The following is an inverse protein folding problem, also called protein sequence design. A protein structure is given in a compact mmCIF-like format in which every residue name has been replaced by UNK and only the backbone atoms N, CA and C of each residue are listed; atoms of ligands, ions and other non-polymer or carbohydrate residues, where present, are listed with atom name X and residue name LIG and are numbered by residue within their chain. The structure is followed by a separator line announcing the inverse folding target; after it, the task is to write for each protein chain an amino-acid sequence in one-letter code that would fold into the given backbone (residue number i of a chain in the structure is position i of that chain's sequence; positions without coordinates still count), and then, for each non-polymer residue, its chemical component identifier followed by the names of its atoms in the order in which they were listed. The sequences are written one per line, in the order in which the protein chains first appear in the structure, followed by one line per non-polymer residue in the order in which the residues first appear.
data_IF_224492942223
#
_entry.id   IF_224492942223
#
_cell.length_a   1.000
_cell.length_b   1.000
_cell.length_c   1.000
_cell.angle_alpha   90.00
_cell.angle_beta   90.00
_cell.angle_gamma   90.00
#
_symmetry.space_group_name_H-M   'P 1'
#
loop_
_entity.id
_entity.type
_entity.pdbx_description
1 polymer ?
#
# COMPACT_ATOMS: atom_id res chain seq x y z
N UNK A 1 3.65 -29.46 -34.49
CA UNK A 1 2.53 -28.95 -33.69
C UNK A 1 2.62 -29.65 -32.21
N UNK A 2 4.25 -29.51 -32.03
CA UNK A 2 5.22 -29.91 -30.97
C UNK A 2 5.16 -28.75 -29.99
N UNK A 3 4.81 -27.75 -29.53
CA UNK A 3 5.38 -27.01 -28.46
C UNK A 3 4.46 -26.63 -27.51
N UNK A 4 3.28 -26.67 -27.06
CA UNK A 4 2.43 -26.49 -26.30
C UNK A 4 2.28 -27.76 -25.15
N UNK A 5 3.10 -28.61 -25.17
CA UNK A 5 3.51 -29.59 -23.86
C UNK A 5 4.27 -29.24 -22.58
N UNK A 6 4.73 -27.73 -22.58
CA UNK A 6 5.51 -27.15 -21.24
C UNK A 6 5.43 -25.90 -20.89
N UNK A 7 4.06 -25.61 -20.99
CA UNK A 7 3.93 -24.09 -20.32
C UNK A 7 3.97 -24.48 -18.62
N UNK A 8 4.43 -23.82 -18.27
CA UNK A 8 4.65 -23.56 -16.74
C UNK A 8 3.16 -23.21 -15.86
N UNK A 9 2.55 -23.89 -15.10
CA UNK A 9 1.56 -23.09 -14.03
C UNK A 9 2.32 -21.46 -14.42
N UNK A 10 2.83 -21.15 -13.39
CA UNK A 10 3.60 -20.60 -13.64
C UNK A 10 3.23 -19.35 -14.60
N UNK A 11 3.87 -19.77 -15.62
CA UNK A 11 3.84 -18.83 -17.00
C UNK A 11 2.58 -18.68 -17.64
N UNK A 12 1.38 -20.07 -17.43
CA UNK A 12 0.18 -19.69 -17.62
C UNK A 12 -0.42 -18.35 -17.01
N UNK A 13 -0.36 -18.71 -15.74
CA UNK A 13 -0.51 -17.53 -14.92
C UNK A 13 0.01 -16.01 -14.42
N UNK A 14 0.96 -15.90 -14.95
CA UNK A 14 1.85 -15.01 -15.32
C UNK A 14 1.17 -14.30 -16.52
N UNK A 15 1.07 -14.95 -17.92
CA UNK A 15 0.41 -14.64 -18.86
C UNK A 15 -1.10 -14.10 -18.67
N UNK A 16 -1.76 -15.24 -18.13
CA UNK A 16 -3.06 -14.29 -17.93
C UNK A 16 -3.12 -13.10 -17.11
N UNK A 17 -2.34 -13.39 -15.86
CA UNK A 17 -2.36 -11.37 -15.12
C UNK A 17 -2.08 -10.59 -15.53
N UNK A 18 -0.93 -10.88 -16.48
CA UNK A 18 -0.50 -9.67 -17.29
C UNK A 18 -1.90 -9.17 -18.94
N UNK A 19 -1.88 -10.14 -19.16
CA UNK A 19 -2.85 -9.60 -20.12
C UNK A 19 -4.27 -9.14 -19.53
N UNK A 20 -4.82 -9.67 -18.40
CA UNK A 20 -5.53 -9.03 -17.50
C UNK A 20 -5.38 -7.74 -17.11
N UNK A 21 -4.68 -7.76 -16.72
CA UNK A 21 -3.77 -6.10 -16.04
C UNK A 21 -3.61 -5.36 -17.77
N UNK A 22 -3.61 -5.65 -18.52
CA UNK A 22 -3.25 -4.60 -19.67
C UNK A 22 -4.64 -4.62 -20.58
N UNK A 23 -5.42 -4.90 -20.40
CA UNK A 23 -7.23 -5.42 -20.84
C UNK A 23 -7.63 -4.12 -19.45
N UNK A 24 -7.45 -4.28 -18.62
CA UNK A 24 -7.81 -3.30 -17.71
C UNK A 24 -7.74 -1.84 -18.06
N UNK A 25 -6.08 -2.13 -17.74
CA UNK A 25 -5.58 -0.43 -18.47
C UNK A 25 -6.05 0.27 -19.22
N UNK A 26 -5.98 -0.52 -20.58
CA UNK A 26 -6.67 0.06 -21.84
C UNK A 26 -7.84 -0.02 -22.08
N UNK A 27 -8.56 -0.73 -21.67
CA UNK A 27 -10.00 -0.73 -22.24
C UNK A 27 -10.84 -1.10 -20.93
N UNK A 28 -10.42 -0.73 -19.91
CA UNK A 28 -12.24 -0.96 -18.75
C UNK A 28 -11.82 0.58 -18.40
N UNK A 29 -10.30 0.95 -17.38
CA UNK A 29 -10.23 2.09 -16.68
C UNK A 29 -10.34 3.26 -17.50
N UNK A 30 -10.06 3.48 -19.06
CA UNK A 30 -10.33 4.69 -19.56
C UNK A 30 -12.03 4.89 -20.20
N UNK A 31 -12.76 3.74 -20.27
CA UNK A 31 -14.14 4.14 -20.00
C UNK A 31 -14.60 3.90 -18.98
N UNK A 32 -14.22 3.62 -17.63
CA UNK A 32 -14.83 3.67 -16.17
C UNK A 32 -14.87 4.97 -15.58
N UNK A 33 -13.05 5.79 -15.88
CA UNK A 33 -12.57 6.69 -15.05
C UNK A 33 -13.28 8.04 -15.61
N UNK A 34 -13.52 9.03 -15.23
CA UNK A 34 -13.62 10.31 -15.42
C UNK A 34 -12.67 11.78 -15.85
N UNK A 35 -11.52 11.07 -14.45
CA UNK A 35 -10.67 11.96 -14.15
C UNK A 35 -9.24 11.16 -14.41
N UNK A 36 -8.22 12.27 -14.86
CA UNK A 36 -7.02 11.35 -15.25
C UNK A 36 -6.03 11.40 -13.74
N UNK A 37 -4.97 11.06 -14.23
CA UNK A 37 -3.77 10.80 -13.57
C UNK A 37 -3.30 11.87 -12.14
N UNK A 38 -3.67 13.39 -13.02
CA UNK A 38 -3.69 14.55 -12.20
C UNK A 38 -4.44 15.36 -12.17
N UNK A 39 -4.97 16.04 -11.76
CA UNK A 39 -6.18 17.27 -12.26
C UNK A 39 -5.88 18.19 -11.78
N UNK A 40 -5.97 19.34 -12.69
CA UNK A 40 -5.93 20.97 -11.95
C UNK A 40 -7.16 20.88 -11.88
N UNK A 41 -7.69 21.41 -10.74
CA UNK A 41 -8.96 21.72 -10.27
C UNK A 41 -8.76 23.53 -9.37
N UNK A 42 -9.56 24.35 -10.11
CA UNK A 42 -9.29 25.79 -9.16
C UNK A 42 -7.94 26.33 -9.37
N UNK A 43 -6.95 26.12 -10.03
CA UNK A 43 -5.84 25.97 -10.34
C UNK A 43 -4.83 25.58 -9.16
N UNK A 44 -5.63 24.58 -8.33
CA UNK A 44 -4.89 23.78 -7.58
C UNK A 44 -4.71 21.84 -8.49
N UNK A 45 -3.65 21.56 -8.40
CA UNK A 45 -3.25 20.07 -8.20
C UNK A 45 -4.06 19.23 -7.47
N UNK A 46 -4.87 18.03 -7.99
CA UNK A 46 -4.98 17.17 -7.24
C UNK A 46 -5.06 15.66 -8.26
N UNK A 47 -4.97 14.87 -6.52
CA UNK A 47 -4.36 13.67 -7.34
C UNK A 47 -6.10 12.88 -7.98
N UNK A 48 -6.31 12.54 -9.33
CA UNK A 48 -7.33 11.98 -9.75
C UNK A 48 -7.31 10.27 -9.36
N UNK A 49 -8.27 10.02 -9.41
CA UNK A 49 -9.12 8.68 -9.35
C UNK A 49 -8.15 7.38 -10.31
N UNK A 50 -7.86 7.69 -11.24
CA UNK A 50 -6.92 6.98 -11.92
C UNK A 50 -5.64 6.49 -11.57
N UNK A 51 -5.06 7.29 -10.60
CA UNK A 51 -3.90 7.13 -9.79
C UNK A 51 -3.74 5.72 -9.09
N UNK A 52 -4.64 5.45 -8.63
CA UNK A 52 -4.33 4.44 -7.40
C UNK A 52 -4.56 2.96 -8.52
N UNK A 53 -6.01 2.35 -9.22
CA UNK A 53 -5.62 1.82 -10.04
C UNK A 53 -4.67 1.54 -10.99
N UNK A 54 -4.32 2.77 -11.04
CA UNK A 54 -2.74 2.44 -12.40
C UNK A 54 -1.36 1.80 -11.60
N UNK A 55 -1.56 2.33 -10.45
CA UNK A 55 -0.09 1.89 -9.63
C UNK A 55 -0.93 0.34 -9.00
N UNK A 56 -2.14 0.14 -8.77
CA UNK A 56 -2.04 -1.08 -8.49
C UNK A 56 -1.90 -2.72 -9.67
N UNK A 57 -2.95 -2.13 -10.87
CA UNK A 57 -2.39 -2.72 -12.18
C UNK A 57 -1.46 -3.05 -12.64
N UNK A 58 -0.44 -1.70 -12.73
CA UNK A 58 1.04 -1.86 -13.27
C UNK A 58 1.62 -2.60 -12.42
N UNK A 59 1.82 -2.41 -10.83
CA UNK A 59 2.07 -3.76 -9.54
C UNK A 59 1.88 -5.41 -9.93
N UNK A 60 0.61 -5.25 -10.62
CA UNK A 60 -0.03 -6.49 -11.22
C UNK A 60 0.86 -6.91 -12.23
N UNK A 61 0.95 -6.36 -13.22
CA UNK A 61 1.74 -6.62 -14.50
C UNK A 61 2.99 -6.34 -13.99
N UNK A 62 3.84 -6.00 -12.95
CA UNK A 62 5.31 -5.80 -12.87
C UNK A 62 5.15 -7.73 -12.20
N UNK A 63 4.46 -7.96 -11.19
CA UNK A 63 3.91 -9.78 -10.23
C UNK A 63 3.89 -10.44 -11.52
N UNK A 64 3.32 -10.19 -12.35
CA UNK A 64 2.80 -10.99 -13.20
C UNK A 64 4.30 -11.76 -14.55
N UNK A 65 4.65 -10.27 -14.97
CA UNK A 65 5.81 -10.05 -15.92
C UNK A 65 6.87 -11.17 -15.11
N UNK A 66 6.90 -10.97 -13.94
CA UNK A 66 8.24 -11.97 -12.99
C UNK A 66 7.94 -13.24 -13.40
N UNK A 67 6.30 -13.67 -12.79
CA UNK A 67 5.84 -15.18 -12.85
C UNK A 67 6.07 -15.88 -13.96
N UNK A 68 6.36 -14.59 -15.52
CA UNK A 68 5.71 -15.58 -16.56
C UNK A 68 7.29 -15.18 -17.67
N UNK A 69 8.62 -15.05 -16.60
CA UNK A 69 9.97 -14.99 -16.72
C UNK A 69 10.43 -15.99 -15.65
N UNK A 70 9.76 -16.62 -14.70
CA UNK A 70 10.38 -17.33 -13.57
C UNK A 70 10.18 -18.67 -14.40
N UNK A 71 11.84 -19.10 -14.33
CA UNK A 71 12.13 -20.61 -14.65
C UNK A 71 11.62 -21.61 -13.53
N UNK A 72 11.52 -20.96 -12.57
CA UNK A 72 11.50 -22.23 -11.73
C UNK A 72 10.17 -22.77 -11.82
N UNK A 73 10.59 -24.44 -11.51
CA UNK A 73 9.48 -25.52 -11.74
C UNK A 73 9.59 -26.42 -10.45
N UNK A 74 9.51 -25.41 -9.28
CA UNK A 74 9.30 -25.80 -8.20
C UNK A 74 7.74 -26.79 -8.14
N UNK A 75 7.87 -28.22 -7.93
CA UNK A 75 6.69 -28.74 -7.99
C UNK A 75 5.85 -28.21 -6.54
N UNK A 76 4.36 -28.25 -6.98
CA UNK A 76 3.64 -27.56 -5.73
C UNK A 76 3.53 -28.27 -4.94
N UNK A 77 4.54 -28.40 -3.63
CA UNK A 77 4.66 -29.10 -2.43
C UNK A 77 3.44 -29.02 -1.08
N UNK A 78 4.13 -29.15 -0.21
CA UNK A 78 2.67 -28.91 0.78
C UNK A 78 1.94 -27.34 1.10
N UNK A 79 1.38 -27.03 0.59
CA UNK A 79 0.34 -26.11 0.34
C UNK A 79 -0.03 -25.54 1.78
N UNK A 80 0.18 -25.96 2.87
CA UNK A 80 0.00 -25.37 4.00
C UNK A 80 1.11 -23.93 4.64
N UNK A 81 2.11 -24.50 3.98
CA UNK A 81 3.50 -23.28 3.79
C UNK A 81 2.99 -22.00 2.92
N UNK A 82 2.68 -21.93 2.23
CA UNK A 82 2.37 -21.10 0.97
C UNK A 82 0.60 -20.23 1.95
N UNK A 83 0.03 -21.06 2.02
CA UNK A 83 -1.25 -20.67 2.81
C UNK A 83 -1.07 -19.94 4.03
N UNK A 84 0.00 -20.50 4.74
CA UNK A 84 0.04 -20.09 6.37
C UNK A 84 0.87 -18.43 5.92
N UNK A 85 1.97 -18.47 4.67
CA UNK A 85 2.54 -17.32 4.47
C UNK A 85 1.33 -15.88 4.21
N UNK A 86 0.61 -16.06 3.12
CA UNK A 86 -0.58 -15.90 3.05
C UNK A 86 -1.04 -15.03 4.33
N UNK A 87 -2.08 -16.30 4.96
CA UNK A 87 -2.84 -15.48 6.25
C UNK A 87 -1.31 -14.50 7.27
N UNK A 88 -0.39 -15.21 7.54
CA UNK A 88 0.60 -13.86 8.27
C UNK A 88 0.50 -12.54 7.47
N UNK A 89 0.69 -12.69 6.06
CA UNK A 89 0.94 -11.70 5.03
C UNK A 89 -0.28 -10.83 5.24
N UNK A 90 -1.75 -11.10 5.27
CA UNK A 90 -3.03 -10.81 5.43
C UNK A 90 -3.02 -9.80 7.21
N UNK A 91 -2.84 -10.94 7.77
CA UNK A 91 -3.26 -10.31 9.46
C UNK A 91 -2.22 -9.21 9.89
N UNK A 92 -0.27 -9.42 9.19
CA UNK A 92 0.37 -8.17 9.22
C UNK A 92 -0.23 -6.28 8.85
N UNK A 93 -0.84 -6.86 7.32
CA UNK A 93 -1.61 -6.21 7.02
C UNK A 93 -2.52 -5.22 7.60
N UNK A 94 -3.68 -6.42 7.99
CA UNK A 94 -4.76 -5.71 8.98
C UNK A 94 -4.36 -5.12 9.78
N UNK A 95 -3.50 -5.23 11.10
CA UNK A 95 -2.51 -4.93 12.09
C UNK A 95 -2.43 -3.36 11.56
N UNK A 96 -1.56 -3.46 10.74
CA UNK A 96 -0.72 -2.31 9.87
C UNK A 96 -1.68 -1.29 10.22
N UNK A 97 -3.12 -1.89 9.64
CA UNK A 97 -4.43 -0.70 9.12
C UNK A 97 -5.01 -0.46 10.10
N UNK A 98 -4.92 -1.31 11.08
CA UNK A 98 -5.65 -0.86 12.85
C UNK A 98 -4.97 -0.06 13.21
N UNK A 99 -3.22 0.43 13.43
CA UNK A 99 -2.44 0.82 13.81
C UNK A 99 -2.40 2.12 13.28
N UNK A 100 -2.76 2.51 12.02
CA UNK A 100 -2.74 3.76 11.04
C UNK A 100 -4.09 4.30 11.48
N UNK A 101 -4.93 3.66 11.99
CA UNK A 101 -6.32 4.22 11.92
C UNK A 101 -6.53 4.72 13.89
N UNK A 102 -5.65 4.06 14.72
CA UNK A 102 -5.98 4.04 15.95
C UNK A 102 -4.48 5.12 16.28
N UNK A 103 -4.03 4.98 15.54
CA UNK A 103 -2.41 5.93 16.66
C UNK A 103 -2.71 7.17 16.42
N UNK A 104 -3.44 7.48 15.23
CA UNK A 104 -3.84 9.52 15.33
C UNK A 104 -4.39 9.17 16.66
N UNK A 105 -5.86 8.92 16.88
CA UNK A 105 -6.58 9.50 17.83
C UNK A 105 -5.92 9.20 19.46
N UNK A 106 -5.35 7.92 19.51
CA UNK A 106 -4.48 7.35 20.64
C UNK A 106 -3.61 8.81 21.29
N UNK A 107 -2.63 9.36 19.79
CA UNK A 107 -1.81 10.45 19.90
C UNK A 107 -2.21 11.31 20.80
N UNK A 108 -3.66 12.29 20.27
CA UNK A 108 -4.28 13.02 20.76
C UNK A 108 -4.84 13.04 22.15
N UNK A 109 -5.34 11.66 22.42
CA UNK A 109 -5.57 11.75 23.49
C UNK A 109 -4.52 11.17 25.23
N UNK A 110 -3.99 10.99 24.46
CA UNK A 110 -3.01 11.29 25.11
C UNK A 110 -2.25 12.68 25.45
N UNK A 111 -2.11 13.15 23.96
CA UNK A 111 -1.58 14.96 24.48
C UNK A 111 -2.44 15.93 25.02
N UNK A 112 -3.95 15.47 25.25
CA UNK A 112 -4.94 15.81 26.43
C UNK A 112 -4.30 15.79 27.91
N UNK A 113 -4.34 14.57 27.71
CA UNK A 113 -3.99 13.74 29.07
C UNK A 113 -2.49 14.53 30.04
N UNK A 114 -1.40 14.52 29.11
CA UNK A 114 -0.80 15.64 29.00
C UNK A 114 -0.90 16.96 29.05
N UNK A 115 -1.59 17.47 28.74
CA UNK A 115 -1.66 18.95 28.71
C UNK A 115 -0.98 19.64 27.91
N UNK A 116 -0.91 19.00 26.63
CA UNK A 116 -0.19 19.52 25.27
C UNK A 116 -1.28 19.62 24.20
N UNK A 117 -2.72 19.13 24.32
CA UNK A 117 -4.11 20.05 23.11
C UNK A 117 -4.94 19.64 24.27
N UNK A 118 -5.87 20.95 24.35
CA UNK A 118 -7.07 20.82 24.92
C UNK A 118 -8.20 20.19 25.33
N UNK A 119 -8.30 19.79 26.50
CA UNK A 119 -8.52 19.02 26.71
C UNK A 119 -10.79 18.21 25.86
N UNK A 120 -10.98 17.49 25.33
CA UNK A 120 -11.71 17.78 24.37
C UNK A 120 -11.93 18.35 23.47
N UNK A 121 -10.40 18.40 22.95
CA UNK A 121 -10.58 18.93 21.05
C UNK A 121 -10.84 17.67 20.77
N UNK A 122 -10.63 16.63 20.67
CA UNK A 122 -10.79 15.68 19.76
C UNK A 122 -9.48 15.35 18.92
N UNK A 123 -9.72 14.11 17.78
CA UNK A 123 -8.54 14.27 17.12
C UNK A 123 -9.09 14.76 15.30
N UNK A 124 -10.15 14.83 15.59
CA UNK A 124 -11.01 15.68 14.27
C UNK A 124 -10.71 16.85 13.68
N UNK A 125 -10.10 18.25 14.39
CA UNK A 125 -10.09 19.31 14.08
C UNK A 125 -8.01 19.13 13.77
N UNK A 126 -7.66 18.13 14.22
CA UNK A 126 -5.99 18.14 14.21
C UNK A 126 -5.73 17.49 13.28
N UNK A 127 -6.49 16.11 12.52
CA UNK A 127 -5.74 15.32 11.42
C UNK A 127 -5.13 16.05 10.65
N UNK A 128 -5.36 17.06 10.05
CA UNK A 128 -4.67 18.22 8.62
C UNK A 128 -3.48 18.91 9.76
N UNK A 129 -3.02 18.52 10.74
CA UNK A 129 -2.10 19.57 11.12
C UNK A 129 -0.84 18.59 11.46
N UNK A 130 0.25 19.71 11.89
CA UNK A 130 1.12 18.66 11.86
C UNK A 130 1.45 19.03 13.90
N UNK A 131 1.78 17.50 14.24
CA UNK A 131 2.39 16.30 13.57
C UNK A 131 1.26 15.64 13.42
N UNK A 132 0.15 15.64 13.72
CA UNK A 132 -0.66 14.80 13.96
C UNK A 132 -1.30 14.04 12.67
N UNK A 133 -1.39 14.77 11.50
CA UNK A 133 -1.09 14.12 10.40
C UNK A 133 -0.79 13.04 9.69
N UNK A 134 0.59 12.89 9.96
CA UNK A 134 1.74 11.67 10.13
C UNK A 134 1.45 10.74 10.74
N UNK A 135 0.58 10.68 11.86
CA UNK A 135 1.07 9.68 12.68
C UNK A 135 0.74 8.44 12.63
N UNK A 136 -0.41 8.23 12.31
CA UNK A 136 -1.38 7.36 11.28
C UNK A 136 -0.52 6.74 10.41
N UNK A 137 -0.13 7.55 9.71
CA UNK A 137 0.61 6.76 8.21
C UNK A 137 1.86 5.92 8.36
N UNK A 138 2.40 7.36 9.34
CA UNK A 138 4.13 6.67 9.73
C UNK A 138 4.33 5.61 10.51
N UNK A 139 3.33 5.29 11.33
CA UNK A 139 3.26 4.13 12.69
C UNK A 139 2.68 2.71 11.68
N UNK A 140 1.53 2.74 11.24
CA UNK A 140 1.48 1.55 10.42
C UNK A 140 2.04 1.28 9.30
N UNK A 141 2.45 2.33 8.42
CA UNK A 141 3.46 2.43 7.22
C UNK A 141 4.69 1.18 7.66
N UNK A 142 4.92 2.36 8.84
CA UNK A 142 6.55 1.12 9.09
C UNK A 142 6.58 0.02 9.28
N UNK A 143 5.42 -0.40 9.73
CA UNK A 143 4.96 -1.67 10.47
C UNK A 143 4.58 -2.79 9.30
N UNK A 144 4.57 -2.50 8.53
CA UNK A 144 3.54 -2.73 7.35
C UNK A 144 4.73 -3.37 6.45
N UNK A 145 5.64 -2.07 6.31
CA UNK A 145 6.81 -2.53 5.38
C UNK A 145 7.85 -3.48 6.01
N UNK A 146 8.21 -3.36 7.28
CA UNK A 146 8.98 -3.62 8.41
C UNK A 146 8.58 -5.31 8.34
N UNK A 147 7.44 -5.99 8.58
CA UNK A 147 6.87 -6.92 9.24
C UNK A 147 7.12 -7.52 7.79
N UNK A 148 6.49 -7.02 6.84
CA UNK A 148 6.29 -8.04 5.70
C UNK A 148 7.94 -8.60 4.95
N UNK A 149 8.81 -7.28 5.29
CA UNK A 149 10.04 -7.44 4.82
C UNK A 149 11.06 -8.62 5.45
N UNK A 150 11.00 -8.34 7.30
CA UNK A 150 11.19 -9.45 7.99
C UNK A 150 10.85 -10.77 7.40
N UNK A 151 9.51 -10.98 7.33
CA UNK A 151 8.56 -12.12 6.92
C UNK A 151 9.34 -12.71 5.37
N UNK A 152 9.94 -11.53 4.32
CA UNK A 152 10.59 -12.28 3.53
C UNK A 152 12.15 -12.53 3.43
N UNK A 153 12.82 -11.98 4.22
CA UNK A 153 13.93 -12.13 4.21
C UNK A 153 14.27 -13.06 5.65
N UNK A 154 13.55 -13.60 6.36
CA UNK A 154 13.49 -14.21 6.90
C UNK A 154 13.87 -13.98 8.58
N UNK A 155 14.18 -12.56 8.58
CA UNK A 155 15.24 -12.13 9.67
C UNK A 155 14.40 -10.76 10.20
N UNK A 156 14.54 -10.23 11.92
CA UNK A 156 14.07 -9.07 12.32
C UNK A 156 15.31 -8.33 12.58
N UNK A 157 15.62 -7.14 11.87
CA UNK A 157 16.61 -6.74 12.59
C UNK A 157 16.37 -4.70 12.34
N UNK A 158 17.10 -3.97 13.57
CA UNK A 158 16.86 -2.62 13.70
C UNK A 158 17.04 -1.51 12.77
N UNK A 159 18.10 -2.02 11.81
CA UNK A 159 18.34 -1.29 10.46
C UNK A 159 16.96 -1.36 9.28
N UNK A 160 16.14 -2.68 9.49
CA UNK A 160 15.06 -2.76 8.26
C UNK A 160 14.08 -2.25 8.62
N UNK A 161 14.07 -1.59 10.30
CA UNK A 161 13.03 -0.71 11.42
C UNK A 161 13.10 0.55 10.49
N UNK A 162 14.42 0.97 10.85
CA UNK A 162 14.47 1.91 10.46
C UNK A 162 14.29 2.48 9.23
N UNK A 163 14.68 1.99 8.11
CA UNK A 163 14.55 1.43 6.63
C UNK A 163 13.17 2.14 6.48
N UNK A 164 12.68 1.04 7.17
CA UNK A 164 10.93 1.19 6.50
C UNK A 164 10.34 2.52 6.99
N UNK A 165 10.95 2.86 8.24
CA UNK A 165 10.50 4.18 8.45
C UNK A 165 10.59 5.60 7.87
N UNK A 166 11.81 5.49 6.99
CA UNK A 166 12.45 6.24 5.89
C UNK A 166 11.53 6.15 5.01
N UNK A 167 11.28 4.82 4.23
CA UNK A 167 10.16 4.57 3.20
C UNK A 167 9.09 5.02 3.36
N UNK A 168 8.14 5.01 4.57
CA UNK A 168 7.13 5.72 4.88
C UNK A 168 7.43 6.72 5.17
N UNK A 169 7.80 7.73 5.73
CA UNK A 169 8.46 8.80 5.71
C UNK A 169 8.40 9.53 4.22
N UNK A 170 9.55 8.82 3.49
CA UNK A 170 9.63 9.47 1.83
C UNK A 170 8.16 9.44 1.44
N UNK A 171 7.18 8.12 1.38
CA UNK A 171 6.26 7.75 0.60
C UNK A 171 4.95 9.40 1.05
N UNK A 172 5.13 9.41 2.26
CA UNK A 172 3.98 10.50 3.21
C UNK A 172 4.69 11.83 2.95
N UNK A 173 5.99 12.12 2.70
CA UNK A 173 5.92 13.76 2.05
C UNK A 173 6.14 13.70 0.56
N UNK A 174 6.01 12.55 -0.43
CA UNK A 174 6.14 12.56 -1.52
C UNK A 174 4.29 12.72 -2.15
N UNK A 175 3.56 12.09 -1.16
CA UNK A 175 2.07 12.66 -1.21
C UNK A 175 1.43 13.95 -0.53
N UNK A 176 2.34 14.19 0.20
CA UNK A 176 1.81 15.53 1.27
C UNK A 176 2.29 16.87 0.48
N UNK A 177 3.78 16.83 0.13
CA UNK A 177 3.71 18.05 -0.08
C UNK A 177 3.89 18.64 -1.76
N UNK A 178 3.04 17.65 -2.59
CA UNK A 178 2.99 18.69 -3.67
C UNK A 178 1.38 18.52 -3.80
N UNK A 179 0.52 18.24 -2.87
CA UNK A 179 -0.66 18.03 -2.99
C UNK A 179 -1.49 18.66 -2.01
N UNK A 180 -1.82 19.98 -1.47
CA UNK A 180 -2.22 20.65 -0.25
C UNK A 180 -3.92 20.30 0.15
N UNK A 181 -4.38 19.31 -1.32
CA UNK A 181 -5.53 19.07 -0.15
C UNK A 181 -5.74 17.48 0.11
N UNK A 182 -4.60 16.81 -0.10
CA UNK A 182 -4.33 15.38 0.01
C UNK A 182 -4.16 14.96 1.55
N UNK A 183 -5.41 14.16 1.77
CA UNK A 183 -5.66 14.02 3.22
C UNK A 183 -5.04 12.21 3.56
N UNK A 184 -3.55 12.40 4.26
CA UNK A 184 -2.80 10.86 4.14
C UNK A 184 -3.89 10.21 5.23
N UNK A 185 -3.70 8.86 4.55
CA UNK A 185 -4.58 7.80 5.52
C UNK A 185 -4.21 7.47 6.46
N UNK A 186 -5.08 7.57 7.69
CA UNK A 186 -6.17 7.10 8.21
C UNK A 186 -7.22 8.23 8.23
N UNK A 187 -7.18 9.51 7.53
CA UNK A 187 -7.50 11.01 8.62
C UNK A 187 -8.69 11.21 7.42
N UNK A 188 -8.87 10.90 6.50
CA UNK A 188 -9.98 10.85 5.54
C UNK A 188 -11.08 10.99 6.38
N UNK A 189 -12.17 11.24 5.58
CA UNK A 189 -13.55 11.49 6.47
C UNK A 189 -14.39 10.07 6.18
N UNK A 190 -14.99 9.53 7.28
CA UNK A 190 -15.66 8.06 7.41
C UNK A 190 -16.78 8.59 8.16
#
# INVERSE_FOLDING_TARGET
MTDLKNISQHRAIGAFVCIAALAALVLWLPNDVDSGLIEKVRRRYQIGDLLAPVVALATILAGGSWLLLSKDHQPVGDLNRPVRAILISLAVIALSLLLMRWSGPASVWIGEAAGLVEAGTGYRPLRDTLPWKFIGFLTGGTVMIWALSAIADGGWTWRRLATAFLIAFTIGAVFDLPFEDLVLPPNGDV
#
